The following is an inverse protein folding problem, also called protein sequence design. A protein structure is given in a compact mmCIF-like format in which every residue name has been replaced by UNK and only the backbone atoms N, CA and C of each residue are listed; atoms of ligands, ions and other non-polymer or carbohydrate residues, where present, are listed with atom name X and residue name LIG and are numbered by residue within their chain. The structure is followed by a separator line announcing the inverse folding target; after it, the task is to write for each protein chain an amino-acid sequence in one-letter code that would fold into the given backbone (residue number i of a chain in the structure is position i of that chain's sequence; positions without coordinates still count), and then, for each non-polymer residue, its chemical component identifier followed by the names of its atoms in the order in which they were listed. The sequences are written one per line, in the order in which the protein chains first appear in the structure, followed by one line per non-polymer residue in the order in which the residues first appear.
data_IF_386079220412
#
_entry.id   IF_386079220412
#
_cell.length_a   1.000
_cell.length_b   1.000
_cell.length_c   1.000
_cell.angle_alpha   90.00
_cell.angle_beta   90.00
_cell.angle_gamma   90.00
#
_symmetry.space_group_name_H-M   'P 1'
#
loop_
_entity.id
_entity.type
_entity.pdbx_description
1 polymer ?
#
# COMPACT_ATOMS: atom_id res chain seq x y z
N UNK A 1 -85.24 8.27 52.41
CA UNK A 1 -83.64 8.73 52.21
C UNK A 1 -82.54 7.97 51.61
N UNK A 2 -82.84 7.34 50.31
CA UNK A 2 -81.40 6.59 50.48
C UNK A 2 -80.39 6.99 49.40
N UNK A 3 -79.07 6.95 49.87
CA UNK A 3 -77.75 7.15 49.56
C UNK A 3 -77.38 5.89 49.17
N UNK A 4 -77.19 5.65 47.64
CA UNK A 4 -76.90 4.45 46.99
C UNK A 4 -75.20 5.05 46.83
N UNK A 5 -74.16 4.65 47.03
CA UNK A 5 -72.80 4.69 47.02
C UNK A 5 -72.35 3.74 45.93
N UNK A 6 -71.98 4.36 44.36
CA UNK A 6 -71.40 3.82 43.46
C UNK A 6 -69.64 3.43 43.88
N UNK A 7 -69.50 2.49 44.25
CA UNK A 7 -67.84 2.09 43.94
C UNK A 7 -67.32 1.95 42.68
N UNK A 8 -66.86 2.66 41.75
CA UNK A 8 -66.27 1.98 40.67
C UNK A 8 -64.63 1.43 40.90
N UNK A 9 -64.39 0.75 41.04
CA UNK A 9 -63.74 -0.22 41.01
C UNK A 9 -62.76 0.09 39.22
N UNK A 10 -62.03 1.00 39.65
CA UNK A 10 -60.85 1.23 38.16
C UNK A 10 -59.67 -0.18 38.53
N UNK A 11 -59.68 -1.11 37.70
CA UNK A 11 -58.73 -2.28 37.08
C UNK A 11 -57.78 -1.10 36.34
N UNK A 12 -56.36 -0.93 37.19
CA UNK A 12 -55.15 -0.42 36.47
C UNK A 12 -54.59 -1.87 35.76
N UNK A 13 -54.82 -2.14 35.01
CA UNK A 13 -53.58 -2.22 33.36
C UNK A 13 -52.34 -2.21 33.69
N UNK A 14 -50.85 -2.72 34.35
CA UNK A 14 -49.75 -2.42 34.57
C UNK A 14 -48.87 -3.25 33.04
N UNK A 15 -49.39 -2.63 32.15
CA UNK A 15 -48.19 -2.98 30.56
C UNK A 15 -46.22 -2.93 31.44
N UNK A 16 -46.12 -4.24 31.58
CA UNK A 16 -44.55 -4.40 31.36
C UNK A 16 -44.52 -4.37 30.13
N UNK A 17 -43.65 -3.27 30.10
CA UNK A 17 -42.73 -3.22 29.00
C UNK A 17 -41.38 -3.69 28.48
N UNK A 18 -40.64 -4.79 28.76
CA UNK A 18 -39.51 -5.95 28.57
C UNK A 18 -39.14 -5.17 27.37
N UNK A 19 -37.54 -3.82 27.51
CA UNK A 19 -37.12 -3.50 26.57
C UNK A 19 -35.99 -4.36 26.48
N UNK A 20 -36.01 -5.58 25.73
CA UNK A 20 -34.74 -6.17 25.61
C UNK A 20 -34.06 -5.14 25.10
N UNK A 21 -32.86 -5.22 25.42
CA UNK A 21 -31.46 -4.26 24.88
C UNK A 21 -30.94 -5.29 24.20
N UNK A 22 -30.95 -4.76 22.83
CA UNK A 22 -30.19 -5.82 22.28
C UNK A 22 -28.78 -4.87 21.79
N UNK A 23 -27.92 -5.72 22.65
CA UNK A 23 -26.30 -5.19 23.01
C UNK A 23 -25.96 -5.87 21.30
N UNK A 24 -26.02 -5.28 19.94
CA UNK A 24 -24.71 -5.81 19.45
C UNK A 24 -23.59 -5.35 19.74
N UNK A 25 -22.62 -6.28 20.17
CA UNK A 25 -21.31 -6.41 20.52
C UNK A 25 -20.17 -6.28 18.93
N UNK A 26 -20.26 -5.40 18.79
CA UNK A 26 -19.66 -5.82 17.18
C UNK A 26 -18.14 -6.39 17.88
N UNK A 27 -17.69 -7.33 17.34
CA UNK A 27 -16.25 -7.93 17.51
C UNK A 27 -15.96 -7.18 16.66
N UNK A 28 -14.73 -6.35 16.96
CA UNK A 28 -13.56 -5.87 16.49
C UNK A 28 -12.79 -6.77 15.75
N UNK A 29 -12.98 -7.67 14.72
CA UNK A 29 -11.74 -8.62 14.08
C UNK A 29 -10.48 -7.91 14.38
N UNK A 30 -9.78 -7.38 15.36
CA UNK A 30 -7.85 -7.39 15.02
C UNK A 30 -7.80 -8.35 14.07
N UNK A 31 -7.43 -8.28 12.81
CA UNK A 31 -6.48 -8.89 11.81
C UNK A 31 -5.07 -8.73 12.25
N UNK A 32 -4.83 -9.65 12.86
CA UNK A 32 -3.09 -9.90 13.34
C UNK A 32 -2.42 -9.30 11.95
N UNK A 33 -1.73 -7.86 12.43
CA UNK A 33 -0.83 -7.41 11.47
C UNK A 33 0.54 -8.69 11.34
N UNK A 34 0.37 -9.00 10.11
CA UNK A 34 1.81 -10.14 9.64
C UNK A 34 2.40 -9.49 8.62
N UNK A 35 3.74 -9.50 9.50
CA UNK A 35 4.80 -8.72 8.93
C UNK A 35 5.61 -10.13 8.15
N UNK A 36 5.95 -9.85 6.75
CA UNK A 36 6.34 -11.25 6.30
C UNK A 36 7.51 -10.65 5.29
N UNK A 37 8.78 -11.44 4.75
CA UNK A 37 10.08 -11.48 3.89
C UNK A 37 9.33 -10.88 2.62
N UNK A 38 9.47 -9.52 2.16
CA UNK A 38 9.06 -9.41 0.74
C UNK A 38 10.00 -9.16 -0.36
N UNK A 39 10.61 -9.76 -1.21
CA UNK A 39 12.05 -10.21 -1.79
C UNK A 39 11.33 -10.25 -3.03
N UNK A 40 12.58 -9.87 -4.21
CA UNK A 40 12.31 -10.12 -5.58
C UNK A 40 13.08 -9.60 -5.99
N UNK A 41 13.00 -9.48 -7.83
CA UNK A 41 13.81 -9.78 -9.15
C UNK A 41 13.12 -9.05 -9.86
N UNK A 42 13.70 -7.76 -10.37
CA UNK A 42 13.05 -6.96 -11.62
C UNK A 42 13.85 -6.57 -12.39
N UNK A 43 13.23 -6.18 -13.44
CA UNK A 43 13.98 -6.11 -14.83
C UNK A 43 13.15 -4.69 -15.52
N UNK A 44 13.42 -4.17 -16.48
CA UNK A 44 12.58 -2.76 -17.13
C UNK A 44 13.92 -2.61 -17.90
N UNK A 45 12.89 -1.35 -18.16
CA UNK A 45 13.49 0.06 -19.61
C UNK A 45 13.04 1.20 -18.98
N UNK A 46 13.90 2.33 -18.43
CA UNK A 46 13.35 3.84 -18.53
C UNK A 46 13.26 4.43 -19.68
N UNK A 47 12.33 5.57 -19.31
CA UNK A 47 12.49 6.65 -20.49
C UNK A 47 12.79 8.00 -19.60
N UNK A 48 14.12 8.55 -19.86
CA UNK A 48 13.96 10.03 -19.27
C UNK A 48 13.90 11.42 -20.04
N UNK A 49 13.66 12.41 -19.24
CA UNK A 49 13.15 13.63 -19.68
C UNK A 49 14.16 14.49 -18.95
N UNK A 50 15.05 15.59 -19.97
CA UNK A 50 15.90 15.93 -19.00
C UNK A 50 15.23 17.36 -19.20
N UNK A 51 14.80 18.03 -17.78
CA UNK A 51 14.65 19.66 -17.64
C UNK A 51 15.60 20.01 -16.41
N UNK A 52 16.73 20.65 -16.82
CA UNK A 52 18.13 20.64 -15.70
C UNK A 52 17.78 21.79 -15.00
N UNK A 53 17.82 21.60 -13.49
CA UNK A 53 18.97 20.72 -13.14
C UNK A 53 18.05 18.96 -13.02
N UNK A 54 16.78 19.02 -13.30
CA UNK A 54 15.66 17.77 -12.99
C UNK A 54 16.08 16.67 -14.17
N UNK A 55 15.51 15.39 -13.73
CA UNK A 55 15.53 14.68 -14.73
C UNK A 55 14.54 13.82 -14.25
N UNK A 56 13.06 13.46 -15.39
CA UNK A 56 11.92 12.93 -14.98
C UNK A 56 12.16 11.51 -15.83
N UNK A 57 12.14 10.73 -14.81
CA UNK A 57 12.17 9.12 -15.57
C UNK A 57 10.68 8.80 -15.63
N UNK A 58 9.80 7.98 -16.53
CA UNK A 58 9.06 7.06 -16.45
C UNK A 58 9.67 5.43 -17.10
N UNK A 59 9.60 4.83 -16.08
CA UNK A 59 9.34 3.16 -16.28
C UNK A 59 8.56 2.54 -16.19
N UNK A 60 9.05 1.25 -16.83
CA UNK A 60 8.01 -0.35 -17.03
C UNK A 60 8.96 -1.33 -16.83
N UNK A 61 8.39 -1.77 -15.92
CA UNK A 61 9.26 -3.36 -15.41
C UNK A 61 9.15 -4.47 -15.49
N UNK A 62 9.15 -5.60 -15.21
CA UNK A 62 8.18 -7.05 -14.72
C UNK A 62 9.46 -7.47 -14.00
N UNK A 63 9.06 -8.59 -13.06
CA UNK A 63 9.93 -9.05 -12.46
C UNK A 63 9.05 -10.43 -11.21
N UNK A 64 9.20 -10.79 -10.56
CA UNK A 64 8.38 -12.08 -9.42
C UNK A 64 9.49 -11.73 -7.78
N UNK A 65 8.55 -11.98 -7.00
CA UNK A 65 8.67 -11.42 -5.69
C UNK A 65 7.63 -12.59 -4.81
N UNK A 66 8.11 -13.02 -3.64
CA UNK A 66 7.43 -12.90 -2.63
C UNK A 66 6.06 -12.31 -2.28
N UNK A 67 4.96 -13.20 -2.00
CA UNK A 67 3.53 -12.79 -1.73
C UNK A 67 3.20 -11.71 -2.89
N UNK A 68 4.04 -11.33 -4.14
CA UNK A 68 3.32 -10.56 -5.20
C UNK A 68 3.00 -11.43 -6.17
N UNK A 69 3.96 -12.70 -6.25
CA UNK A 69 3.68 -13.73 -7.88
C UNK A 69 4.89 -12.65 -8.65
N UNK A 70 4.36 -13.14 -10.04
CA UNK A 70 4.98 -12.45 -11.28
C UNK A 70 3.68 -11.03 -11.37
N UNK A 71 4.44 -9.93 -11.49
CA UNK A 71 4.19 -8.82 -11.78
C UNK A 71 4.54 -7.77 -13.00
N UNK A 72 3.82 -6.34 -12.82
CA UNK A 72 4.38 -5.32 -13.61
C UNK A 72 4.49 -4.48 -12.88
N UNK A 73 5.42 -3.57 -13.26
CA UNK A 73 5.46 -2.41 -12.41
C UNK A 73 5.90 -1.00 -13.31
N UNK A 74 5.11 -0.18 -12.79
CA UNK A 74 5.02 1.64 -13.63
C UNK A 74 5.72 2.30 -12.06
N UNK A 75 6.83 3.18 -12.45
CA UNK A 75 7.27 3.84 -11.86
C UNK A 75 7.84 5.40 -12.82
N UNK A 76 7.58 6.20 -11.56
CA UNK A 76 7.49 7.69 -11.84
C UNK A 76 8.44 8.54 -10.86
N UNK A 77 9.54 8.92 -11.37
CA UNK A 77 10.17 9.60 -10.65
C UNK A 77 11.03 11.13 -10.92
N UNK A 78 11.61 11.96 -10.24
CA UNK A 78 12.37 12.79 -10.38
C UNK A 78 13.66 12.79 -9.70
N UNK A 79 14.96 12.52 -10.70
CA UNK A 79 16.46 13.05 -10.10
C UNK A 79 16.76 14.07 -10.17
N UNK A 80 17.56 14.63 -9.09
CA UNK A 80 18.39 16.34 -8.70
C UNK A 80 19.45 15.26 -9.66
N UNK A 81 19.80 16.16 -10.53
CA UNK A 81 21.25 15.45 -11.52
C UNK A 81 22.24 16.05 -10.69
N UNK A 82 22.25 16.86 -9.43
CA UNK A 82 23.67 17.76 -8.99
C UNK A 82 23.59 17.02 -7.82
N UNK A 83 22.75 16.14 -7.11
CA UNK A 83 22.97 15.49 -5.90
C UNK A 83 23.07 13.82 -6.15
N UNK A 84 22.26 13.93 -7.06
CA UNK A 84 21.63 12.35 -7.89
C UNK A 84 20.23 11.35 -6.72
N UNK A 85 20.14 12.29 -6.18
CA UNK A 85 19.04 11.79 -5.08
C UNK A 85 17.75 12.03 -6.36
N UNK A 86 17.25 11.13 -5.33
CA UNK A 86 15.84 10.09 -6.30
C UNK A 86 14.38 10.12 -5.44
N UNK A 87 13.41 10.85 -5.90
CA UNK A 87 11.80 10.91 -5.30
C UNK A 87 10.95 10.51 -6.08
N UNK A 88 9.92 9.88 -5.76
CA UNK A 88 8.66 9.45 -6.79
C UNK A 88 7.96 8.32 -6.02
N UNK A 89 7.45 7.76 -6.87
CA UNK A 89 6.16 6.64 -6.46
C UNK A 89 6.57 5.35 -7.41
N UNK A 90 6.47 4.18 -7.24
CA UNK A 90 6.18 3.01 -7.83
C UNK A 90 4.92 2.14 -7.45
N UNK A 91 4.23 1.69 -8.77
CA UNK A 91 2.90 0.81 -8.84
C UNK A 91 3.31 -0.56 -9.44
N UNK A 92 2.94 -1.84 -8.25
CA UNK A 92 3.40 -2.88 -8.71
C UNK A 92 1.68 -3.90 -8.65
N UNK A 93 1.75 -4.63 -10.03
CA UNK A 93 0.73 -5.05 -10.28
C UNK A 93 0.84 -6.65 -10.34
N UNK A 94 0.13 -6.92 -9.74
CA UNK A 94 0.53 -8.58 -9.61
C UNK A 94 -0.80 -9.15 -10.73
N UNK A 95 -0.54 -10.38 -10.94
CA UNK A 95 -0.88 -11.08 -11.86
C UNK A 95 -2.51 -11.32 -12.10
N UNK A 96 -2.95 -11.28 -11.06
CA UNK A 96 -4.26 -11.27 -10.24
C UNK A 96 -5.02 -9.98 -10.42
N UNK A 97 -4.33 -8.88 -10.75
CA UNK A 97 -4.69 -7.53 -10.77
C UNK A 97 -4.64 -6.57 -9.64
N UNK A 98 -4.35 -7.34 -8.26
CA UNK A 98 -4.00 -6.53 -6.85
C UNK A 98 -2.89 -5.44 -7.14
N UNK A 99 -2.68 -4.39 -6.59
CA UNK A 99 -2.03 -3.13 -6.63
C UNK A 99 -1.12 -3.19 -5.39
N UNK A 100 0.28 -2.85 -5.27
CA UNK A 100 1.01 -2.43 -4.27
C UNK A 100 1.45 -1.06 -4.52
N UNK A 101 1.54 0.15 -4.04
CA UNK A 101 1.62 1.55 -4.19
C UNK A 101 2.70 1.78 -3.44
N UNK A 102 3.88 2.35 -3.99
CA UNK A 102 4.76 2.61 -2.68
C UNK A 102 5.68 3.96 -3.15
N UNK A 103 6.06 4.88 -2.27
CA UNK A 103 6.87 6.01 -2.18
C UNK A 103 8.32 5.93 -2.34
N UNK A 104 9.38 6.84 -3.50
CA UNK A 104 10.49 5.82 -3.45
C UNK A 104 10.92 7.69 -3.23
N UNK A 105 12.36 6.85 -2.81
CA UNK A 105 13.45 7.82 -2.18
C UNK A 105 14.75 7.24 -2.25
N UNK A 106 15.78 7.64 -3.22
CA UNK A 106 16.83 6.85 -3.57
C UNK A 106 17.86 7.85 -3.76
N UNK A 107 19.20 7.24 -3.98
CA UNK A 107 20.69 7.94 -4.63
C UNK A 107 21.40 6.78 -5.69
N UNK A 108 21.71 7.16 -6.66
CA UNK A 108 22.34 7.18 -7.63
C UNK A 108 24.11 7.21 -7.77
N UNK A 109 25.11 6.59 -8.36
CA UNK A 109 25.87 6.91 -8.71
C UNK A 109 26.46 6.25 -10.11
N UNK A 110 26.50 7.20 -10.65
CA UNK A 110 27.09 6.62 -12.30
C UNK A 110 28.70 6.52 -12.59
N UNK A 111 29.40 5.61 -13.74
CA UNK A 111 30.54 5.38 -14.71
C UNK A 111 30.24 6.52 -15.86
N UNK A 112 29.10 7.51 -16.25
CA UNK A 112 28.86 7.84 -17.40
C UNK A 112 28.22 6.85 -18.42
N UNK A 113 28.34 5.20 -18.25
CA UNK A 113 27.42 4.24 -18.96
C UNK A 113 26.66 3.44 -18.47
N UNK A 114 26.87 3.42 -16.81
CA UNK A 114 26.27 2.56 -16.10
C UNK A 114 26.11 3.49 -14.33
N UNK A 115 24.89 2.95 -14.39
CA UNK A 115 24.31 3.67 -12.87
C UNK A 115 23.99 2.60 -12.20
N UNK A 116 24.59 2.85 -11.20
CA UNK A 116 23.94 1.99 -9.50
C UNK A 116 23.00 2.91 -8.44
N UNK A 117 22.05 2.29 -8.57
CA UNK A 117 20.97 2.67 -8.10
C UNK A 117 20.90 2.35 -6.05
N UNK A 118 20.66 2.67 -5.39
CA UNK A 118 20.17 2.18 -4.33
C UNK A 118 18.62 3.27 -3.91
N UNK A 119 17.30 2.36 -3.15
CA UNK A 119 16.24 3.22 -3.05
C UNK A 119 15.74 2.42 -2.29
N UNK A 120 15.12 3.22 -1.08
CA UNK A 120 14.24 2.89 -0.52
C UNK A 120 12.92 2.91 -1.13
N UNK A 121 11.47 1.78 -0.85
CA UNK A 121 10.32 1.96 -1.16
C UNK A 121 9.69 1.72 0.23
N UNK A 122 9.17 2.83 0.67
CA UNK A 122 7.68 3.17 1.49
C UNK A 122 6.28 2.47 0.87
N UNK A 123 6.17 1.10 1.74
CA UNK A 123 4.15 0.73 0.94
C UNK A 123 3.62 1.70 1.67
N UNK A 124 2.39 2.32 0.93
CA UNK A 124 1.46 3.17 1.19
C UNK A 124 0.37 2.58 1.24
N UNK A 125 -0.18 1.22 0.99
CA UNK A 125 -1.00 0.74 0.10
C UNK A 125 -1.08 -0.29 -0.71
N UNK A 126 -2.58 -0.17 -1.12
CA UNK A 126 -2.82 -0.79 -2.62
C UNK A 126 -3.91 -1.40 -2.94
N UNK A 127 -4.56 -2.24 -3.25
CA UNK A 127 -5.23 -2.39 -3.60
C UNK A 127 -5.85 -4.06 -3.11
N UNK A 128 -7.23 -4.70 -3.52
CA UNK A 128 -7.40 -6.22 -3.33
C UNK A 128 -6.79 -6.90 -1.83
N UNK A 129 -5.77 -7.40 -2.20
CA UNK A 129 -5.11 -8.44 -0.86
C UNK A 129 -3.90 -6.88 -0.14
N UNK A 130 -3.78 -6.33 -0.77
CA UNK A 130 -2.21 -5.15 -0.31
C UNK A 130 -3.56 -4.02 0.04
N UNK A 131 -5.00 -3.43 0.26
CA UNK A 131 -5.43 -2.49 0.20
C UNK A 131 -4.97 -1.37 1.79
N UNK A 132 -4.73 -2.49 2.69
CA UNK A 132 -4.26 -1.85 4.30
C UNK A 132 -2.48 -2.11 4.04
N UNK A 133 -1.39 -2.57 3.17
CA UNK A 133 -0.29 -2.68 3.58
C UNK A 133 0.36 -2.03 3.40
N UNK A 134 1.67 -2.21 4.64
CA UNK A 134 2.47 -1.10 5.21
C UNK A 134 3.85 -2.33 4.87
N UNK A 135 4.94 -1.34 5.15
CA UNK A 135 6.16 -1.72 5.23
C UNK A 135 7.15 -0.99 4.34
N UNK A 136 8.46 -1.27 4.32
CA UNK A 136 9.14 -0.95 2.99
C UNK A 136 10.30 -2.09 2.87
N UNK A 137 11.16 -1.90 1.76
CA UNK A 137 11.80 -1.98 1.10
C UNK A 137 13.15 -1.67 0.54
N UNK A 138 14.13 -1.83 0.36
CA UNK A 138 15.46 -1.78 -0.42
C UNK A 138 15.48 -2.13 -2.24
N UNK A 139 15.87 -1.53 -2.66
CA UNK A 139 15.89 -1.54 -3.92
C UNK A 139 17.43 -1.50 -4.84
N UNK A 140 17.78 -2.25 -5.23
CA UNK A 140 19.28 -2.35 -5.55
C UNK A 140 19.10 -2.42 -7.15
N UNK A 141 19.72 -1.48 -8.15
CA UNK A 141 19.43 -1.87 -9.56
C UNK A 141 20.64 -1.42 -10.05
N UNK A 142 20.92 -1.79 -11.67
CA UNK A 142 22.09 -1.56 -12.73
C UNK A 142 21.35 -1.04 -13.51
N UNK A 143 21.51 0.21 -14.12
CA UNK A 143 20.97 1.10 -15.18
C UNK A 143 21.72 1.17 -16.53
N UNK A 144 21.93 0.46 -17.43
CA UNK A 144 22.47 0.72 -18.72
C UNK A 144 21.69 2.57 -19.01
N UNK A 145 22.85 3.08 -19.03
CA UNK A 145 22.29 5.03 -19.56
C UNK A 145 22.32 5.08 -21.07
N UNK A 146 22.82 4.11 -21.74
CA UNK A 146 22.60 4.09 -23.07
C UNK A 146 21.70 3.70 -23.68
N UNK A 147 20.74 2.70 -23.00
CA UNK A 147 20.05 1.78 -23.44
C UNK A 147 18.49 1.85 -22.65
N UNK A 148 18.70 2.43 -21.26
CA UNK A 148 18.08 2.44 -20.60
C UNK A 148 17.37 1.41 -19.68
N UNK A 149 17.72 0.39 -20.03
CA UNK A 149 17.60 -0.99 -19.92
C UNK A 149 18.11 -1.15 -18.19
N UNK A 150 17.46 -1.72 -16.89
CA UNK A 150 17.86 -1.75 -15.61
C UNK A 150 17.41 -3.27 -15.55
N UNK A 151 18.02 -3.51 -14.38
CA UNK A 151 18.08 -4.78 -14.09
C UNK A 151 18.40 -4.70 -12.36
N UNK A 152 17.99 -5.21 -11.40
CA UNK A 152 17.89 -5.66 -9.78
C UNK A 152 17.34 -6.28 -9.33
N UNK A 153 17.11 -6.28 -7.81
CA UNK A 153 16.47 -7.19 -6.29
C UNK A 153 15.96 -6.10 -5.87
N UNK A 154 15.26 -6.45 -4.62
CA UNK A 154 14.87 -5.50 -3.18
C UNK A 154 14.67 -6.79 -2.15
N UNK A 155 14.94 -6.26 -1.19
CA UNK A 155 14.55 -7.16 -0.32
C UNK A 155 14.41 -6.40 1.34
N UNK A 156 13.19 -6.81 1.65
CA UNK A 156 12.75 -6.11 2.81
C UNK A 156 11.41 -6.59 3.42
N UNK A 157 10.25 -5.90 3.94
CA UNK A 157 9.37 -6.84 4.67
C UNK A 157 7.73 -5.70 4.29
N UNK A 158 7.19 -6.84 4.25
CA UNK A 158 5.77 -6.45 4.07
C UNK A 158 4.99 -6.82 4.85
N UNK A 159 4.23 -5.88 5.43
CA UNK A 159 2.76 -6.12 6.52
C UNK A 159 1.27 -5.76 5.74
N UNK A 160 0.98 -6.85 5.80
CA UNK A 160 -0.54 -7.14 5.43
C UNK A 160 -1.80 -7.07 6.95
N UNK A 161 -3.16 -6.57 6.46
CA UNK A 161 -3.59 -6.34 7.84
C UNK A 161 -4.96 -7.42 7.58
#
# INVERSE_FOLDING_TARGET
MNLRLNRFISLQLAALAVAAFFTITFTDSSRADTAVPFRGEIQGVEIATVEFPLLFVDATATGNASHLGRFGMTYEVTVDLLTHDTSGSAVFTAANGDQLFTDVVGHGTDDGKVASVVEIHTITGGTGRFAEATGSFIRTLLLDLVTGADAGSFDGTLVLH
#
